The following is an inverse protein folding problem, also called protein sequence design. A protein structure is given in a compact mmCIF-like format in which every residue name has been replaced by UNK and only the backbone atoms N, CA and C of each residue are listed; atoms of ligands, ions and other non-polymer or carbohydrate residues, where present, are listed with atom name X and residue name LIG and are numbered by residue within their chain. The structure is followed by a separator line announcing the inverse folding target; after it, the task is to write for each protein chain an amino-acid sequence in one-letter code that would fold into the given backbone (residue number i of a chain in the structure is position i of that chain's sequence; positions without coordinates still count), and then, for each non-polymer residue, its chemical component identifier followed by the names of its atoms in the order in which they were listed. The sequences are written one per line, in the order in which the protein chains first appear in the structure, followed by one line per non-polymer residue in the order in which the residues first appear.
data_IF_563586599701
#
_entry.id   IF_563586599701
#
_cell.length_a   1.000
_cell.length_b   1.000
_cell.length_c   1.000
_cell.angle_alpha   90.00
_cell.angle_beta   90.00
_cell.angle_gamma   90.00
#
_symmetry.space_group_name_H-M   'P 1'
#
loop_
_entity.id
_entity.type
_entity.pdbx_description
1 polymer ?
#
# COMPACT_ATOMS: atom_id res chain seq x y z
N UNK A 1 47.39 20.93 39.06
CA UNK A 1 47.33 20.17 37.76
C UNK A 1 45.35 20.05 38.18
N UNK A 2 44.59 20.69 38.77
CA UNK A 2 43.31 20.69 38.70
C UNK A 2 42.11 21.61 37.91
N UNK A 3 42.86 22.22 37.05
CA UNK A 3 42.53 23.36 36.53
C UNK A 3 42.24 22.77 34.51
N UNK A 4 42.10 21.76 34.13
CA UNK A 4 42.38 21.36 32.77
C UNK A 4 41.15 20.25 32.87
N UNK A 5 40.43 19.70 34.01
CA UNK A 5 39.30 18.84 34.19
C UNK A 5 37.83 19.33 33.98
N UNK A 6 37.53 21.15 34.44
CA UNK A 6 37.01 21.72 34.71
C UNK A 6 36.56 21.88 33.27
N UNK A 7 37.19 22.35 32.23
CA UNK A 7 37.07 22.76 30.92
C UNK A 7 36.53 22.33 29.58
N UNK A 8 37.22 20.64 29.93
CA UNK A 8 36.57 19.94 29.03
C UNK A 8 35.02 19.67 29.75
N UNK A 9 34.21 19.54 30.62
CA UNK A 9 32.49 19.25 30.77
C UNK A 9 32.21 20.27 30.30
N UNK A 10 32.37 21.68 30.63
CA UNK A 10 31.60 22.89 29.41
C UNK A 10 31.83 22.53 28.17
N UNK A 11 32.77 22.49 27.84
CA UNK A 11 32.62 22.00 26.76
C UNK A 11 32.00 21.22 25.72
N UNK A 12 32.18 19.82 26.84
CA UNK A 12 31.16 18.85 26.24
C UNK A 12 29.81 18.63 26.53
N UNK A 13 29.59 19.70 27.48
CA UNK A 13 27.69 19.99 27.48
C UNK A 13 26.98 20.84 26.62
N UNK A 14 27.96 21.97 26.18
CA UNK A 14 27.66 22.76 25.44
C UNK A 14 27.68 22.04 23.97
N UNK A 15 28.69 21.31 23.40
CA UNK A 15 28.56 20.21 22.48
C UNK A 15 27.68 19.28 21.72
N UNK A 16 26.91 18.82 23.37
CA UNK A 16 25.57 17.95 23.30
C UNK A 16 24.05 18.86 23.36
N UNK A 17 24.48 19.99 24.11
CA UNK A 17 23.20 20.98 23.52
C UNK A 17 22.94 21.35 22.18
N UNK A 18 23.85 21.35 21.52
CA UNK A 18 24.31 21.71 19.99
C UNK A 18 23.18 20.36 19.54
N UNK A 19 23.97 19.59 19.80
CA UNK A 19 23.77 18.05 19.05
C UNK A 19 21.78 17.76 19.11
N UNK A 20 21.39 18.45 20.19
CA UNK A 20 19.69 18.54 20.16
C UNK A 20 18.89 19.26 19.09
N UNK A 21 19.46 20.31 18.68
CA UNK A 21 18.95 21.05 17.94
C UNK A 21 18.76 21.07 16.71
N UNK A 22 18.65 19.34 16.39
CA UNK A 22 17.95 18.81 14.77
C UNK A 22 17.45 17.65 14.98
N UNK A 23 16.39 17.64 16.10
CA UNK A 23 15.35 16.27 15.81
C UNK A 23 14.85 16.92 14.32
N UNK A 24 15.12 15.87 13.51
CA UNK A 24 14.45 15.54 12.14
C UNK A 24 13.02 15.43 12.48
N UNK A 25 11.89 16.35 12.56
CA UNK A 25 10.66 16.59 12.61
C UNK A 25 10.27 14.90 11.51
N UNK A 26 11.07 14.00 12.05
CA UNK A 26 10.11 12.48 11.02
C UNK A 26 8.54 12.32 11.72
N UNK A 27 7.74 13.35 11.41
CA UNK A 27 6.15 12.57 10.82
C UNK A 27 5.98 11.49 10.54
N UNK A 28 7.65 10.59 11.11
CA UNK A 28 7.46 9.12 10.94
C UNK A 28 6.59 8.56 12.16
N UNK A 29 5.44 9.07 12.33
CA UNK A 29 4.26 7.93 13.10
C UNK A 29 4.69 6.91 13.21
N UNK A 30 5.14 6.25 14.16
CA UNK A 30 5.62 4.06 14.19
C UNK A 30 4.27 3.69 13.92
N UNK A 31 4.11 3.33 12.91
CA UNK A 31 2.94 2.05 12.72
C UNK A 31 2.79 1.15 13.97
N UNK A 32 1.54 1.76 14.56
CA UNK A 32 1.14 0.96 15.93
C UNK A 32 0.30 -0.38 15.57
N UNK A 33 1.40 -1.52 15.52
CA UNK A 33 0.86 -2.96 15.41
C UNK A 33 -0.24 -3.06 16.54
N UNK A 34 -1.35 -2.67 16.03
CA UNK A 34 -2.15 -3.29 16.97
C UNK A 34 -2.53 -4.52 16.78
N UNK A 35 -2.22 -5.15 17.79
CA UNK A 35 -1.78 -6.34 17.80
C UNK A 35 -3.26 -7.36 17.73
N UNK A 36 -4.13 -6.97 17.36
CA UNK A 36 -5.81 -7.06 17.49
C UNK A 36 -6.24 -7.10 16.37
N UNK A 37 -5.62 -7.02 14.82
CA UNK A 37 -5.77 -6.01 13.58
C UNK A 37 -6.00 -7.27 12.96
N UNK A 38 -6.45 -9.21 13.25
CA UNK A 38 -6.64 -9.80 12.51
C UNK A 38 -7.45 -10.27 11.72
N UNK A 39 -8.61 -9.14 11.63
CA UNK A 39 -9.86 -8.98 10.66
C UNK A 39 -10.56 -8.35 10.23
N UNK A 40 -9.91 -6.79 10.57
CA UNK A 40 -9.48 -5.22 9.28
C UNK A 40 -8.47 -4.71 9.76
N UNK A 41 -8.35 -4.13 8.16
CA UNK A 41 -6.95 -3.59 8.01
C UNK A 41 -7.23 -2.33 8.33
N UNK A 42 -6.10 -1.43 8.84
CA UNK A 42 -6.47 0.14 9.42
C UNK A 42 -7.40 0.30 7.81
N UNK A 43 -8.04 1.21 8.17
CA UNK A 43 -9.17 1.92 7.10
C UNK A 43 -8.76 3.36 7.52
N UNK A 44 -9.12 4.22 6.67
CA UNK A 44 -8.70 5.68 6.23
C UNK A 44 -10.40 6.73 6.46
N UNK A 45 -10.49 7.91 6.59
CA UNK A 45 -11.39 8.37 6.90
C UNK A 45 -12.98 8.31 6.19
N UNK A 46 -12.59 7.76 5.01
CA UNK A 46 -13.64 7.06 3.94
C UNK A 46 -13.93 6.03 3.94
N UNK A 47 -13.78 5.17 5.43
CA UNK A 47 -13.84 3.63 5.28
C UNK A 47 -13.55 2.66 4.56
N UNK A 48 -12.51 3.08 3.43
CA UNK A 48 -11.47 2.29 2.64
C UNK A 48 -10.41 1.62 3.14
N UNK A 49 -9.47 0.62 3.00
CA UNK A 49 -8.54 0.22 2.96
C UNK A 49 -6.83 1.23 3.19
N UNK A 50 -6.51 0.91 4.37
CA UNK A 50 -5.40 1.74 3.97
C UNK A 50 -4.08 1.89 3.50
N UNK A 51 -4.20 0.51 2.84
CA UNK A 51 -3.39 0.03 1.93
C UNK A 51 -3.97 0.73 0.38
N UNK A 52 -5.19 0.99 0.30
CA UNK A 52 -6.02 1.42 -0.97
C UNK A 52 -5.49 2.78 -1.82
N UNK A 53 -4.63 2.96 -2.56
CA UNK A 53 -4.51 4.56 -3.37
C UNK A 53 -5.42 5.28 -3.28
N UNK A 54 -5.62 6.70 -3.10
CA UNK A 54 -7.13 7.69 -3.83
C UNK A 54 -7.36 6.97 -5.25
N UNK A 55 -6.23 7.10 -6.10
CA UNK A 55 -6.73 6.75 -7.24
C UNK A 55 -7.55 5.00 -7.13
N UNK A 56 -7.14 4.69 -6.53
CA UNK A 56 -7.70 2.89 -6.96
C UNK A 56 -9.22 3.58 -6.00
N UNK A 57 -9.81 4.21 -4.95
CA UNK A 57 -10.91 4.67 -4.63
C UNK A 57 -11.56 5.02 -5.77
N UNK A 58 -11.03 5.87 -6.15
CA UNK A 58 -11.54 6.76 -6.86
C UNK A 58 -12.68 6.00 -8.16
N UNK A 59 -12.02 4.86 -8.51
CA UNK A 59 -12.00 3.91 -9.92
C UNK A 59 -12.96 3.30 -9.37
N UNK A 60 -13.23 2.41 -8.19
CA UNK A 60 -14.10 1.61 -7.43
C UNK A 60 -15.75 2.44 -7.72
N UNK A 61 -15.13 4.06 -6.69
CA UNK A 61 -16.61 4.82 -7.13
C UNK A 61 -17.28 4.81 -7.84
N UNK A 62 -16.66 5.07 -8.85
CA UNK A 62 -16.82 5.51 -10.71
C UNK A 62 -17.79 3.90 -10.99
N UNK A 63 -18.77 5.00 -12.03
CA UNK A 63 -19.84 4.12 -12.70
C UNK A 63 -18.67 2.82 -13.56
N UNK A 64 -19.63 1.72 -13.78
CA UNK A 64 -19.14 0.47 -14.35
C UNK A 64 -19.10 1.25 -15.93
N UNK A 65 -19.41 2.02 -16.61
CA UNK A 65 -19.83 2.15 -18.09
C UNK A 65 -18.76 3.68 -18.10
N UNK A 66 -17.84 4.17 -17.60
CA UNK A 66 -17.10 4.92 -17.53
C UNK A 66 -15.75 4.31 -17.36
N UNK A 67 -15.63 2.93 -16.78
CA UNK A 67 -14.54 1.91 -16.79
C UNK A 67 -14.23 1.06 -18.21
N UNK A 68 -13.46 1.42 -18.77
CA UNK A 68 -13.18 0.50 -19.75
C UNK A 68 -12.45 -0.73 -18.91
N UNK A 69 -12.58 -1.47 -19.11
CA UNK A 69 -11.74 -3.23 -18.96
C UNK A 69 -10.93 -3.61 -19.77
N UNK A 70 -9.59 -3.88 -19.41
CA UNK A 70 -8.41 -4.59 -20.22
C UNK A 70 -8.53 -5.85 -20.87
N UNK A 71 -9.52 -6.59 -19.58
CA UNK A 71 -10.03 -8.00 -20.19
C UNK A 71 -11.66 -8.26 -19.32
N UNK A 72 -12.44 -9.11 -19.47
CA UNK A 72 -13.30 -9.56 -18.90
C UNK A 72 -13.15 -11.27 -18.39
N UNK A 73 -13.85 -11.80 -17.44
CA UNK A 73 -13.69 -12.90 -16.22
C UNK A 73 -15.38 -13.66 -16.68
N UNK A 74 -15.73 -14.34 -17.23
CA UNK A 74 -17.10 -14.67 -16.99
C UNK A 74 -17.33 -16.33 -17.52
N UNK A 75 -17.92 -16.89 -16.20
CA UNK A 75 -18.02 -18.30 -16.51
C UNK A 75 -19.49 -19.03 -17.31
N UNK A 76 -20.15 -18.37 -17.75
CA UNK A 76 -21.45 -18.59 -18.81
C UNK A 76 -20.25 -18.34 -20.13
N UNK A 77 -18.86 -17.87 -20.33
CA UNK A 77 -18.45 -17.86 -21.32
C UNK A 77 -18.56 -16.93 -22.35
N UNK A 78 -19.29 -15.63 -21.67
CA UNK A 78 -19.62 -14.17 -22.60
C UNK A 78 -18.58 -13.14 -22.02
N UNK A 79 -17.25 -13.84 -22.22
CA UNK A 79 -16.27 -12.77 -21.76
C UNK A 79 -14.56 -13.17 -22.55
N UNK A 80 -13.23 -12.90 -22.27
CA UNK A 80 -11.87 -13.23 -22.20
C UNK A 80 -11.82 -14.61 -21.83
N UNK A 81 -12.19 -14.69 -20.31
CA UNK A 81 -11.35 -15.69 -19.73
C UNK A 81 -12.49 -16.49 -19.03
N UNK A 82 -12.51 -17.71 -18.75
CA UNK A 82 -13.80 -18.38 -17.72
C UNK A 82 -13.22 -18.01 -16.24
N UNK A 83 -12.14 -18.17 -15.73
CA UNK A 83 -11.32 -18.23 -14.28
C UNK A 83 -10.46 -16.73 -14.25
N UNK A 84 -10.56 -16.27 -12.66
CA UNK A 84 -9.71 -15.19 -12.08
C UNK A 84 -8.28 -15.57 -12.77
N UNK A 85 -7.75 -16.45 -12.54
CA UNK A 85 -6.53 -17.31 -12.78
C UNK A 85 -5.70 -17.23 -14.25
N UNK A 86 -6.55 -17.36 -14.90
CA UNK A 86 -5.81 -17.08 -16.32
C UNK A 86 -6.11 -15.74 -16.74
N UNK A 87 -6.82 -14.66 -15.84
CA UNK A 87 -7.13 -12.99 -16.22
C UNK A 87 -5.63 -12.96 -15.96
N UNK A 88 -5.47 -13.24 -14.52
CA UNK A 88 -4.39 -12.60 -14.13
C UNK A 88 -3.02 -13.05 -14.62
N UNK A 89 -2.96 -14.44 -15.15
CA UNK A 89 -1.89 -14.82 -15.65
C UNK A 89 -1.38 -14.01 -17.11
N UNK A 90 -2.61 -13.96 -17.77
CA UNK A 90 -2.52 -13.24 -19.30
C UNK A 90 -2.03 -11.64 -18.71
N UNK A 91 -2.47 -10.94 -17.58
CA UNK A 91 -2.02 -9.89 -17.46
C UNK A 91 -0.68 -9.23 -18.02
N UNK A 92 0.02 -8.45 -18.64
CA UNK A 92 1.39 -8.12 -18.32
C UNK A 92 1.98 -8.32 -17.08
N UNK A 93 3.58 -8.28 -16.97
CA UNK A 93 4.49 -8.68 -16.13
C UNK A 93 4.93 -6.82 -15.54
N UNK A 94 5.07 -6.25 -14.30
CA UNK A 94 5.63 -4.73 -14.58
C UNK A 94 5.24 -3.92 -15.69
N UNK A 95 4.03 -3.50 -15.57
CA UNK A 95 3.42 -2.82 -16.26
C UNK A 95 3.21 -1.40 -15.84
N UNK A 96 3.49 -0.49 -16.57
CA UNK A 96 3.46 0.86 -16.11
C UNK A 96 2.19 1.49 -15.94
N UNK A 97 1.44 0.73 -16.19
CA UNK A 97 0.05 0.99 -16.55
C UNK A 97 -0.80 0.05 -15.69
N UNK A 98 -1.85 0.58 -15.30
CA UNK A 98 -2.91 -0.08 -14.64
C UNK A 98 -3.83 -1.36 -15.51
N UNK A 99 -3.77 -2.32 -15.44
CA UNK A 99 -4.45 -3.24 -15.85
C UNK A 99 -5.58 -3.94 -15.19
N UNK A 100 -6.58 -3.43 -16.00
CA UNK A 100 -8.18 -3.50 -15.26
C UNK A 100 -8.98 -5.16 -15.52
N UNK A 101 -9.28 -6.12 -14.92
CA UNK A 101 -10.33 -7.32 -14.95
C UNK A 101 -11.44 -6.78 -14.38
N UNK A 102 -12.30 -6.89 -15.49
CA UNK A 102 -13.82 -7.39 -15.09
C UNK A 102 -14.25 -8.41 -15.12
N UNK A 103 -14.66 -9.02 -13.71
CA UNK A 103 -15.14 -9.94 -13.33
C UNK A 103 -17.00 -10.00 -13.22
N UNK A 104 -17.85 -11.04 -14.18
CA UNK A 104 -18.76 -10.86 -13.93
C UNK A 104 -19.49 -11.52 -13.00
N UNK A 105 -20.98 -10.92 -12.96
CA UNK A 105 -21.72 -11.85 -11.75
C UNK A 105 -21.25 -13.43 -11.83
N UNK A 106 -21.18 -14.06 -10.57
CA UNK A 106 -20.66 -15.40 -9.86
C UNK A 106 -20.21 -15.81 -9.54
N UNK A 107 -19.97 -17.28 -9.12
CA UNK A 107 -19.24 -17.94 -7.89
C UNK A 107 -18.01 -18.21 -8.45
N UNK A 108 -16.62 -17.89 -8.20
CA UNK A 108 -15.67 -18.54 -8.80
C UNK A 108 -14.82 -19.15 -7.71
N UNK A 109 -15.07 -20.47 -7.83
CA UNK A 109 -14.52 -21.28 -6.43
C UNK A 109 -13.04 -21.27 -6.68
N UNK A 110 -12.19 -20.49 -6.13
CA UNK A 110 -10.38 -20.63 -6.96
C UNK A 110 -9.81 -20.25 -5.90
N UNK A 111 -8.29 -20.63 -5.54
CA UNK A 111 -7.42 -19.56 -4.81
C UNK A 111 -6.69 -18.78 -5.42
N UNK A 112 -6.97 -17.65 -5.91
CA UNK A 112 -6.07 -16.74 -6.61
C UNK A 112 -5.00 -15.99 -5.96
N UNK A 113 -3.54 -16.53 -6.72
CA UNK A 113 -1.85 -16.00 -6.33
C UNK A 113 -1.28 -14.90 -7.00
N UNK A 114 -1.63 -13.52 -6.44
CA UNK A 114 -0.91 -12.10 -7.04
C UNK A 114 0.34 -12.38 -6.70
N UNK A 115 0.95 -12.56 -7.96
CA UNK A 115 2.57 -13.04 -7.76
C UNK A 115 3.28 -11.02 -7.96
N UNK A 116 4.34 -10.69 -7.12
CA UNK A 116 5.04 -9.71 -6.90
C UNK A 116 5.42 -9.04 -8.58
N UNK A 117 5.25 -9.76 -9.32
CA UNK A 117 5.80 -9.13 -11.10
C UNK A 117 4.13 -8.76 -11.59
N UNK A 118 3.32 -9.52 -11.40
CA UNK A 118 2.09 -8.38 -11.60
C UNK A 118 1.81 -7.24 -10.62
N UNK A 119 2.97 -6.27 -10.89
CA UNK A 119 2.96 -5.06 -10.56
C UNK A 119 2.98 -3.74 -11.88
#
# INVERSE_FOLDING_TARGET
NSLAMVKNLSAEASRLAKQRRTVPNHNRRLLSYHADAYFMPPMDSDNFPSWMSAGDRRLLETSRAAVKPNSVVAKDGSGNYRTITEAVNAAPEKSNTRYVIYIKAGVYAENVELRKKKT
#
